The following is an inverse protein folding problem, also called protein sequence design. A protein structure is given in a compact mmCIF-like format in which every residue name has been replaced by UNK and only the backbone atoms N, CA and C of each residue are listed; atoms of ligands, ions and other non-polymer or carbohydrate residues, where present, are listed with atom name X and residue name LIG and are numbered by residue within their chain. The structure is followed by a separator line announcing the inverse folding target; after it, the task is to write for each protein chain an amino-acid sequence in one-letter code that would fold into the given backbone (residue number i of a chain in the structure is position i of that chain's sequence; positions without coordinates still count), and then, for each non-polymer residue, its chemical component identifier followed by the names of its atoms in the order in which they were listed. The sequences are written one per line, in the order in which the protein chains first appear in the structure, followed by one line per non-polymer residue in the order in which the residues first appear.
data_IF_097770587558
#
_entry.id   IF_097770587558
#
_cell.length_a   1.000
_cell.length_b   1.000
_cell.length_c   1.000
_cell.angle_alpha   90.00
_cell.angle_beta   90.00
_cell.angle_gamma   90.00
#
_symmetry.space_group_name_H-M   'P 1'
#
loop_
_entity.id
_entity.type
_entity.pdbx_description
1 polymer ?
#
# COMPACT_ATOMS: atom_id res chain seq x y z
N UNK A 1 -5.64 -1.14 -10.10
CA UNK A 1 -6.52 0.00 -10.25
C UNK A 1 -7.99 -0.12 -11.08
N UNK A 2 -8.24 -0.83 -11.99
CA UNK A 2 -9.40 -0.45 -12.71
C UNK A 2 -10.41 -1.19 -11.99
N UNK A 3 -10.14 -2.35 -11.10
CA UNK A 3 -11.54 -3.08 -10.01
C UNK A 3 -11.33 -1.60 -8.95
N UNK A 4 -10.55 -1.24 -8.18
CA UNK A 4 -11.08 -0.41 -7.26
C UNK A 4 -12.12 0.63 -7.37
N UNK A 5 -11.45 1.63 -9.15
CA UNK A 5 -12.03 2.62 -9.60
C UNK A 5 -13.27 1.91 -9.90
N UNK A 6 -14.01 0.57 -10.86
CA UNK A 6 -15.17 0.45 -10.68
C UNK A 6 -15.87 0.06 -9.17
N UNK A 7 -15.27 -0.40 -8.00
CA UNK A 7 -15.84 -0.34 -7.24
C UNK A 7 -16.28 0.54 -6.75
N UNK A 8 -15.63 1.62 -6.63
CA UNK A 8 -16.16 2.69 -5.92
C UNK A 8 -16.93 3.92 -6.75
N UNK A 9 -16.89 3.64 -8.34
CA UNK A 9 -17.89 4.03 -9.31
C UNK A 9 -19.45 3.17 -8.60
N UNK A 10 -19.32 2.07 -8.31
CA UNK A 10 -20.56 1.14 -8.05
C UNK A 10 -21.12 1.58 -6.67
N UNK A 11 -20.38 2.27 -5.80
CA UNK A 11 -21.01 2.54 -4.42
C UNK A 11 -20.78 4.10 -4.58
N UNK A 12 -21.38 4.97 -5.64
CA UNK A 12 -21.84 6.55 -5.89
C UNK A 12 -20.72 7.46 -5.78
N UNK A 13 -19.31 7.08 -5.51
CA UNK A 13 -17.88 7.72 -5.59
C UNK A 13 -17.51 8.32 -7.30
N UNK A 14 -17.89 9.45 -7.12
CA UNK A 14 -17.21 10.48 -8.65
C UNK A 14 -15.57 10.23 -8.29
N UNK A 15 -14.88 9.43 -9.05
CA UNK A 15 -13.49 9.36 -8.97
C UNK A 15 -12.73 8.99 -9.63
N UNK A 16 -11.54 9.19 -10.09
CA UNK A 16 -11.07 9.08 -10.77
C UNK A 16 -9.49 8.37 -10.21
N UNK A 17 -8.67 6.46 -10.34
CA UNK A 17 -7.59 6.38 -9.93
C UNK A 17 -6.50 6.62 -10.78
N UNK A 18 -5.63 7.50 -10.75
CA UNK A 18 -4.62 7.37 -11.35
C UNK A 18 -3.29 6.38 -10.79
N UNK A 19 -2.80 5.75 -11.49
CA UNK A 19 -2.16 4.43 -11.34
C UNK A 19 -0.93 4.87 -11.36
N UNK A 20 0.16 5.46 -10.22
CA UNK A 20 1.27 5.70 -9.98
C UNK A 20 2.17 3.87 -10.33
N UNK A 21 1.90 3.63 -10.05
CA UNK A 21 2.47 2.15 -9.75
C UNK A 21 3.48 1.56 -10.58
N UNK A 22 4.74 1.84 -10.76
CA UNK A 22 5.80 0.51 -11.43
C UNK A 22 6.18 -0.68 -11.20
N UNK A 23 6.31 -1.30 -11.52
CA UNK A 23 6.58 -2.57 -11.45
C UNK A 23 7.58 -3.34 -10.59
N UNK A 24 8.16 -4.07 -9.75
CA UNK A 24 9.45 -3.92 -9.51
C UNK A 24 9.84 -2.81 -8.92
N UNK A 25 9.20 -1.49 -8.36
CA UNK A 25 10.20 -0.53 -7.97
C UNK A 25 9.90 -0.34 -6.18
N UNK A 26 10.84 0.12 -5.83
CA UNK A 26 10.87 -0.30 -4.66
C UNK A 26 10.92 1.08 -3.67
N UNK A 27 10.95 1.20 -2.19
CA UNK A 27 10.50 2.70 -1.52
C UNK A 27 11.51 3.80 -2.18
N UNK A 28 12.70 3.45 -2.25
CA UNK A 28 13.83 4.23 -2.93
C UNK A 28 13.37 4.47 -4.18
N UNK A 29 12.78 4.13 -4.78
CA UNK A 29 11.80 4.06 -6.21
C UNK A 29 10.49 5.06 -6.56
N UNK A 30 10.24 4.55 -5.84
CA UNK A 30 8.78 5.67 -4.82
C UNK A 30 9.30 7.12 -4.46
N UNK A 31 10.30 7.28 -3.74
CA UNK A 31 10.59 8.50 -3.12
C UNK A 31 11.53 9.13 -4.30
N UNK A 32 12.07 9.01 -4.83
CA UNK A 32 12.53 9.27 -6.54
C UNK A 32 11.50 10.40 -7.13
N UNK A 33 10.81 9.37 -7.30
CA UNK A 33 9.18 9.97 -8.42
C UNK A 33 8.05 10.24 -7.73
N UNK A 34 7.79 11.08 -5.96
CA UNK A 34 7.18 11.16 -5.95
C UNK A 34 6.70 12.73 -6.08
N UNK A 35 7.77 13.25 -5.95
CA UNK A 35 7.18 14.87 -6.57
C UNK A 35 6.55 15.28 -7.81
N UNK A 36 7.05 14.55 -8.81
CA UNK A 36 6.56 14.84 -10.21
C UNK A 36 4.97 13.73 -10.50
N UNK A 37 5.12 12.98 -9.76
CA UNK A 37 3.87 11.73 -9.31
C UNK A 37 2.66 12.69 -8.69
N UNK A 38 2.79 13.08 -8.20
CA UNK A 38 1.97 14.06 -7.57
C UNK A 38 1.30 15.31 -8.21
N UNK A 39 1.17 15.02 -9.41
CA UNK A 39 0.24 16.25 -10.28
C UNK A 39 -0.68 17.02 -9.60
N UNK A 40 -0.94 18.35 -9.64
CA UNK A 40 -2.30 19.07 -9.64
C UNK A 40 -3.14 18.83 -9.15
N UNK A 41 -3.99 17.85 -10.08
CA UNK A 41 -4.92 18.01 -9.78
C UNK A 41 -5.01 15.99 -8.79
N UNK A 42 -4.21 15.75 -8.42
CA UNK A 42 -3.79 14.81 -7.19
C UNK A 42 -4.61 15.10 -6.06
N UNK A 43 -6.25 14.45 -5.26
CA UNK A 43 -6.41 15.05 -3.69
C UNK A 43 -6.32 13.80 -2.81
N UNK A 44 -5.69 13.37 -2.84
CA UNK A 44 -5.75 12.21 -2.35
C UNK A 44 -4.19 11.04 -2.71
N UNK A 45 -3.37 10.43 -2.04
CA UNK A 45 -2.71 9.64 -2.19
C UNK A 45 -2.59 7.92 -1.26
N UNK A 46 -2.80 6.97 -2.21
CA UNK A 46 -2.28 5.40 -1.54
C UNK A 46 -0.72 4.94 -1.75
N UNK A 47 0.01 4.73 0.22
CA UNK A 47 0.94 4.24 -0.24
C UNK A 47 0.79 2.82 -0.41
N UNK A 48 1.05 2.34 -1.24
CA UNK A 48 1.41 0.39 -1.46
C UNK A 48 3.33 -0.08 -2.02
N UNK A 49 3.86 0.68 -1.12
CA UNK A 49 5.36 -0.11 -1.19
C UNK A 49 6.29 -0.58 0.07
N UNK A 50 7.15 -1.42 -0.48
CA UNK A 50 7.80 -2.41 0.53
C UNK A 50 8.21 -3.33 -0.09
N UNK A 51 7.14 -4.14 -0.53
CA UNK A 51 7.09 -5.75 -1.07
C UNK A 51 8.64 -6.07 -1.53
N UNK A 52 8.78 -5.02 -2.85
CA UNK A 52 10.30 -5.31 -3.48
C UNK A 52 11.79 -4.89 -2.17
N UNK A 53 10.94 -4.33 -1.18
CA UNK A 53 12.50 -3.91 -0.49
C UNK A 53 12.60 -5.53 0.53
N UNK A 54 11.52 -5.90 0.71
CA UNK A 54 11.04 -7.42 1.49
C UNK A 54 12.11 -8.19 0.19
N UNK A 55 11.21 -8.35 -0.52
CA UNK A 55 12.02 -9.32 -2.27
C UNK A 55 13.45 -9.19 -2.01
N UNK A 56 14.12 -8.57 -1.69
CA UNK A 56 15.68 -8.06 -2.02
C UNK A 56 16.11 -7.52 -0.44
N UNK A 57 16.14 -7.85 0.91
CA UNK A 57 16.63 -7.73 1.78
C UNK A 57 17.05 -6.05 2.14
N UNK A 58 16.40 -5.44 2.13
CA UNK A 58 16.77 -3.66 1.63
C UNK A 58 16.86 -3.58 3.59
N UNK A 59 17.16 -3.13 4.07
CA UNK A 59 17.39 -2.36 4.99
C UNK A 59 15.83 -1.30 5.69
N UNK A 60 15.04 -2.12 6.95
CA UNK A 60 14.01 -1.66 7.39
C UNK A 60 14.09 -0.27 7.54
N UNK A 61 15.19 0.44 7.85
CA UNK A 61 15.43 1.50 8.42
C UNK A 61 15.58 2.60 7.19
N UNK A 62 16.53 2.15 5.60
CA UNK A 62 16.22 2.34 5.02
C UNK A 62 15.10 2.74 3.92
N UNK A 63 14.08 2.02 4.36
CA UNK A 63 12.75 1.60 3.92
C UNK A 63 11.67 2.57 4.65
N UNK A 64 11.96 2.76 5.49
CA UNK A 64 11.41 3.20 6.57
C UNK A 64 11.53 5.27 6.74
N UNK A 65 13.09 5.42 6.23
CA UNK A 65 13.53 6.87 6.10
C UNK A 65 12.85 7.11 4.28
N UNK A 66 12.75 6.15 3.15
CA UNK A 66 11.91 6.74 1.99
C UNK A 66 10.83 6.76 1.90
N UNK A 67 9.56 5.48 2.78
CA UNK A 67 8.38 6.02 3.18
C UNK A 67 8.45 7.47 4.15
N UNK A 68 8.90 7.51 4.57
CA UNK A 68 8.96 9.23 5.58
C UNK A 68 8.79 10.29 4.58
N UNK A 69 10.17 10.13 4.11
CA UNK A 69 10.43 11.33 3.01
C UNK A 69 9.30 11.29 1.46
N UNK A 70 8.49 10.45 1.24
CA UNK A 70 7.34 10.44 0.50
C UNK A 70 6.12 10.75 1.26
N UNK A 71 5.62 10.50 2.83
CA UNK A 71 4.80 11.32 3.34
C UNK A 71 5.39 12.33 3.54
N UNK A 72 6.17 13.10 3.75
CA UNK A 72 6.50 14.63 3.81
C UNK A 72 6.05 15.12 2.60
N UNK A 73 6.43 14.93 1.45
CA UNK A 73 5.95 15.50 0.38
C UNK A 73 4.51 15.79 0.58
N UNK A 74 3.66 14.58 0.39
CA UNK A 74 2.25 14.65 0.66
C UNK A 74 1.86 15.58 1.58
N UNK A 75 2.15 15.45 2.60
CA UNK A 75 2.14 16.08 4.29
C UNK A 75 2.07 17.61 3.69
N UNK A 76 3.55 18.06 3.16
CA UNK A 76 3.64 19.30 2.52
C UNK A 76 2.91 19.92 1.19
N UNK A 77 1.97 18.96 0.76
CA UNK A 77 0.91 19.24 -0.06
C UNK A 77 -0.44 19.13 0.21
N UNK A 78 -0.72 18.97 1.60
CA UNK A 78 -2.05 19.10 2.41
C UNK A 78 -2.87 17.44 1.91
N UNK A 79 -2.34 16.73 1.01
CA UNK A 79 -2.93 15.71 0.93
C UNK A 79 -3.48 14.76 2.17
N UNK A 80 -4.62 14.44 1.97
CA UNK A 80 -4.59 13.48 2.70
C UNK A 80 -4.41 11.24 2.02
N UNK A 81 -3.30 10.89 2.80
CA UNK A 81 -2.98 9.80 2.68
C UNK A 81 -3.66 8.54 3.43
N UNK A 82 -3.51 7.26 2.29
CA UNK A 82 -4.10 6.07 3.49
C UNK A 82 -2.39 5.12 2.82
N UNK A 83 -1.78 4.62 3.95
CA UNK A 83 -0.43 4.09 4.28
C UNK A 83 -0.86 2.39 4.76
N UNK A 84 -0.24 1.68 3.52
CA UNK A 84 -0.26 -0.01 3.71
C UNK A 84 0.61 -0.43 4.15
N UNK A 85 0.38 -1.25 4.83
CA UNK A 85 1.22 -2.44 5.51
C UNK A 85 1.65 -3.40 4.67
N UNK A 86 3.01 -4.06 4.24
CA UNK A 86 3.46 -4.80 3.54
C UNK A 86 3.95 -6.22 4.43
N UNK A 87 3.44 -6.73 5.85
CA UNK A 87 4.37 -7.43 6.61
C UNK A 87 5.17 -8.73 6.27
N UNK A 88 6.20 -8.32 6.45
CA UNK A 88 7.92 -9.12 6.07
C UNK A 88 7.66 -11.08 6.46
N UNK A 89 8.03 -11.48 5.48
CA UNK A 89 7.97 -12.99 5.71
C UNK A 89 9.54 -13.34 6.74
N UNK A 90 9.62 -14.50 7.21
CA UNK A 90 10.48 -14.38 8.35
C UNK A 90 11.97 -14.76 7.88
N UNK A 91 12.11 -15.03 6.62
CA UNK A 91 13.19 -15.32 6.00
C UNK A 91 14.64 -14.87 5.90
N UNK A 92 14.99 -13.37 6.73
CA UNK A 92 15.65 -12.45 6.77
C UNK A 92 15.59 -12.72 8.52
N UNK A 93 15.20 -13.10 8.80
CA UNK A 93 15.45 -13.43 10.86
C UNK A 93 14.75 -12.83 11.14
N UNK A 94 14.22 -12.67 12.91
CA UNK A 94 13.26 -12.22 13.66
C UNK A 94 13.46 -10.83 13.88
N UNK A 95 14.40 -10.34 13.77
CA UNK A 95 14.72 -8.80 14.17
C UNK A 95 14.22 -8.02 12.50
N UNK A 96 14.89 -8.60 11.61
CA UNK A 96 14.45 -7.71 10.18
C UNK A 96 13.06 -7.41 10.25
N UNK A 97 11.84 -8.48 10.57
CA UNK A 97 10.48 -9.01 10.29
C UNK A 97 10.17 -7.97 11.75
N UNK A 98 10.79 -7.99 12.82
CA UNK A 98 10.40 -6.86 13.64
C UNK A 98 10.41 -5.54 12.93
N UNK A 99 11.38 -5.45 12.69
CA UNK A 99 11.38 -3.77 12.01
C UNK A 99 10.73 -3.33 11.31
N UNK A 100 10.89 -4.28 10.18
CA UNK A 100 10.42 -4.18 8.83
C UNK A 100 9.04 -3.86 9.07
N UNK A 101 8.02 -4.64 9.99
CA UNK A 101 6.46 -4.72 10.27
C UNK A 101 6.42 -3.66 10.90
N UNK A 102 7.08 -2.89 11.71
CA UNK A 102 6.68 -1.62 12.76
C UNK A 102 7.15 -0.55 12.27
N UNK A 103 7.30 -0.42 10.91
CA UNK A 103 7.85 1.05 10.16
C UNK A 103 6.38 1.51 9.80
N UNK A 104 5.24 0.28 9.30
CA UNK A 104 4.19 1.03 8.34
C UNK A 104 3.50 1.78 10.16
N UNK A 105 2.73 1.24 10.84
CA UNK A 105 1.65 1.47 11.84
C UNK A 105 2.51 2.75 12.58
N UNK A 106 3.97 2.63 13.10
CA UNK A 106 5.12 3.97 13.13
C UNK A 106 4.70 5.02 12.41
N UNK A 107 4.78 5.18 11.55
CA UNK A 107 5.01 6.24 10.49
C UNK A 107 3.13 6.46 10.06
N UNK A 108 2.31 6.15 10.19
CA UNK A 108 1.10 6.12 10.24
C UNK A 108 0.57 7.06 11.16
N UNK A 109 1.11 6.71 12.70
CA UNK A 109 0.95 7.29 13.75
C UNK A 109 1.48 8.58 14.11
N UNK A 110 2.74 8.68 13.46
CA UNK A 110 3.55 9.92 13.36
C UNK A 110 3.06 10.66 12.62
N UNK A 111 2.37 10.70 11.40
CA UNK A 111 1.66 11.26 10.57
C UNK A 111 0.85 11.66 10.85
N UNK A 112 0.08 10.76 11.20
CA UNK A 112 -1.76 11.28 11.39
C UNK A 112 -2.68 9.97 10.01
N UNK A 113 -2.09 9.17 9.10
CA UNK A 113 -2.36 8.55 8.24
C UNK A 113 -3.19 7.60 7.99
N UNK A 114 -4.70 7.38 7.58
CA UNK A 114 -5.08 6.33 7.24
C UNK A 114 -4.33 4.71 7.18
N UNK A 115 -4.37 3.95 7.90
CA UNK A 115 -3.62 3.27 7.88
C UNK A 115 -4.12 1.62 8.08
N UNK A 116 -4.09 0.57 6.72
CA UNK A 116 -4.27 -0.58 6.63
C UNK A 116 -3.16 -2.03 6.46
N UNK A 117 -3.39 -2.34 7.65
CA UNK A 117 -2.27 -2.92 8.58
C UNK A 117 -1.41 -4.15 7.64
N UNK A 118 -2.77 -4.75 6.76
CA UNK A 118 -1.76 -5.96 6.21
C UNK A 118 -2.87 -5.67 4.52
N UNK A 119 -1.92 -5.65 3.46
CA UNK A 119 -2.43 -5.37 2.10
C UNK A 119 -3.13 -6.85 1.67
N UNK A 120 -2.34 -8.11 2.36
CA UNK A 120 -2.55 -9.41 1.69
C UNK A 120 -3.79 -10.13 2.85
N UNK A 121 -4.26 -9.40 4.13
CA UNK A 121 -4.96 -9.94 4.95
C UNK A 121 -6.62 -10.22 4.27
N UNK A 122 -6.91 -9.72 3.44
CA UNK A 122 -8.40 -10.71 3.16
C UNK A 122 -8.05 -11.89 2.12
N UNK A 123 -6.86 -11.93 1.78
CA UNK A 123 -6.59 -13.48 0.96
C UNK A 123 -6.18 -14.85 1.98
N UNK A 124 -6.05 -14.32 3.29
CA UNK A 124 -5.76 -15.32 4.21
C UNK A 124 -6.77 -16.29 4.95
N UNK A 125 -8.33 -15.85 4.51
CA UNK A 125 -9.36 -16.78 5.07
C UNK A 125 -9.23 -17.26 6.47
N UNK A 126 -8.76 -16.38 7.11
CA UNK A 126 -8.34 -17.17 8.33
C UNK A 126 -7.32 -18.00 8.88
N UNK A 127 -6.66 -18.27 7.96
CA UNK A 127 -5.92 -18.89 7.80
C UNK A 127 -4.20 -18.46 8.19
N UNK A 128 -3.03 -18.88 8.04
CA UNK A 128 -1.72 -18.38 8.77
C UNK A 128 -0.88 -18.02 6.89
N UNK A 129 -1.53 -18.76 6.17
CA UNK A 129 -1.19 -18.66 4.48
C UNK A 129 -2.33 -18.70 3.73
N UNK A 130 -2.16 -17.68 2.33
CA UNK A 130 -2.63 -17.87 1.32
C UNK A 130 -3.20 -18.92 0.55
N UNK A 131 -4.37 -19.67 0.38
CA UNK A 131 -4.73 -20.53 -0.45
C UNK A 131 -4.18 -20.69 -1.68
N UNK A 132 -2.94 -21.87 -2.10
CA UNK A 132 -2.53 -21.75 -3.22
C UNK A 132 -3.47 -21.84 -4.70
N UNK A 133 -3.04 -21.63 -5.33
CA UNK A 133 -3.91 -21.50 -7.16
C UNK A 133 -4.93 -20.44 -7.12
N UNK A 134 -5.82 -20.17 -5.32
CA UNK A 134 -6.89 -19.56 -5.42
C UNK A 134 -6.75 -18.07 -5.45
N UNK A 135 -5.75 -17.51 -5.10
CA UNK A 135 -5.80 -15.49 -5.07
C UNK A 135 -4.46 -15.54 -5.84
N UNK A 136 -3.66 -16.08 -5.82
CA UNK A 136 -2.26 -15.52 -6.30
C UNK A 136 -2.20 -16.56 -7.58
N UNK A 137 -1.15 -15.38 -8.43
CA UNK A 137 -0.54 -15.95 -9.64
C UNK A 137 0.49 -17.07 -9.32
N UNK A 138 0.65 -17.67 -10.65
CA UNK A 138 1.86 -18.96 -10.88
C UNK A 138 3.24 -18.41 -10.09
N UNK A 139 3.06 -17.24 -9.88
CA UNK A 139 4.65 -16.91 -9.30
C UNK A 139 4.51 -16.88 -7.61
N UNK A 140 3.35 -16.97 -7.08
CA UNK A 140 3.05 -17.05 -5.66
C UNK A 140 3.27 -15.55 -5.03
N UNK A 141 3.15 -15.03 -5.46
CA UNK A 141 3.54 -13.30 -4.80
C UNK A 141 2.56 -12.59 -5.01
N UNK A 142 2.16 -12.24 -6.53
CA UNK A 142 1.06 -11.21 -6.96
C UNK A 142 -0.18 -11.88 -7.08
N UNK A 143 -1.22 -11.09 -6.36
CA UNK A 143 -2.65 -11.65 -6.66
C UNK A 143 -2.67 -12.13 -8.25
N UNK A 144 -3.94 -12.72 -8.25
CA UNK A 144 -4.63 -12.74 -9.16
C UNK A 144 -6.00 -11.80 -9.32
N UNK A 145 -7.06 -11.92 -10.53
CA UNK A 145 -7.68 -10.96 -10.62
C UNK A 145 -9.26 -11.09 -9.86
N UNK A 146 -8.94 -12.60 -9.10
CA UNK A 146 -10.09 -12.57 -8.08
C UNK A 146 -9.43 -12.36 -6.36
N UNK A 147 -7.88 -12.19 -6.35
CA UNK A 147 -7.57 -12.00 -4.95
C UNK A 147 -7.30 -10.70 -5.69
N UNK A 148 -6.57 -9.68 -6.49
CA UNK A 148 -7.15 -8.15 -6.66
C UNK A 148 -8.86 -8.23 -5.84
N UNK A 149 -9.77 -8.56 -6.41
CA UNK A 149 -11.67 -8.32 -6.09
C UNK A 149 -11.48 -8.44 -5.11
N UNK A 150 -11.33 -9.79 -3.96
CA UNK A 150 -10.86 -9.37 -2.31
C UNK A 150 -10.51 -8.50 -1.66
N UNK A 151 -9.29 -7.95 -2.14
CA UNK A 151 -8.80 -6.95 -1.57
C UNK A 151 -8.96 -5.57 -1.92
N UNK A 152 -9.94 -5.12 -2.93
CA UNK A 152 -10.70 -4.20 -2.84
C UNK A 152 -11.62 -4.29 -2.31
N UNK A 153 -12.18 -5.55 -2.10
CA UNK A 153 -14.00 -5.17 -0.78
C UNK A 153 -13.27 -5.04 0.25
N UNK A 154 -12.25 -5.39 0.77
CA UNK A 154 -12.00 -5.28 2.28
C UNK A 154 -11.16 -3.35 2.28
N UNK A 155 -10.46 -3.25 1.61
CA UNK A 155 -9.74 -1.62 1.54
C UNK A 155 -11.26 -0.98 1.03
N UNK A 156 -12.14 -0.99 0.11
CA UNK A 156 -12.99 0.17 -0.49
C UNK A 156 -13.77 0.81 0.72
N UNK A 157 -13.65 0.48 2.16
CA UNK A 157 -14.40 1.64 2.88
C UNK A 157 -13.43 2.22 3.38
N UNK A 158 -12.34 1.88 3.69
CA UNK A 158 -10.81 3.02 3.79
C UNK A 158 -10.42 4.19 2.90
N UNK A 159 -10.60 3.29 1.72
CA UNK A 159 -10.78 4.37 0.24
C UNK A 159 -11.86 5.49 0.16
N UNK A 160 -13.11 5.22 0.56
CA UNK A 160 -13.78 6.15 0.95
C UNK A 160 -13.71 6.89 1.94
N UNK A 161 -13.43 6.43 3.55
CA UNK A 161 -13.00 7.39 4.25
C UNK A 161 -11.79 8.30 3.46
N UNK A 162 -10.54 7.94 2.64
CA UNK A 162 -9.38 8.90 2.16
C UNK A 162 -10.29 9.82 1.21
N UNK A 163 -11.17 9.52 0.48
CA UNK A 163 -12.06 10.30 -0.18
C UNK A 163 -12.83 11.26 0.55
N UNK A 164 -13.34 10.59 1.60
CA UNK A 164 -13.85 12.31 2.69
C UNK A 164 -13.31 13.11 2.89
N UNK A 165 -11.90 12.24 3.22
CA UNK A 165 -10.80 13.44 3.63
C UNK A 165 -10.58 14.55 3.09
N UNK A 166 -9.88 14.00 1.77
CA UNK A 166 -9.85 15.14 0.39
C UNK A 166 -11.09 15.96 -0.12
N UNK A 167 -12.26 16.24 0.42
CA UNK A 167 -13.41 17.04 -0.15
C UNK A 167 -13.18 17.78 1.17
#
# INVERSE_FOLDING_TARGET
MPQLEGWLIAQGEDVRILNAGVSGDTTAGGRARIDWTLTPDVQALIVILGGNDILRGIDPAASRANIAAILDVATGRELPVMLVGMPAPGNFGPEYKAQFDALYPELAEEYGMLFLANFFAPLLEGSAKIPAGKFMQTDGIHPNAAGVGEIVKAVGSMVQLLITRAR
#
